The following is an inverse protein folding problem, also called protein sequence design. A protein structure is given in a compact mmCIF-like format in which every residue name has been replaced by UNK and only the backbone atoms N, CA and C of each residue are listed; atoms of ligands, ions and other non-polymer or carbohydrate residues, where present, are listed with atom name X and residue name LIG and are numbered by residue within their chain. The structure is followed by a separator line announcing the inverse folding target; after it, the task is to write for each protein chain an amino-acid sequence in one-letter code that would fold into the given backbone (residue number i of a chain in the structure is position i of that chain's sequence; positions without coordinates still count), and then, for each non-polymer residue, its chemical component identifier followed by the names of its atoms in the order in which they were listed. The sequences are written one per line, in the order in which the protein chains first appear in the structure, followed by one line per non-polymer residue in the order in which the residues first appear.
data_IF_441141902346
#
_entry.id   IF_441141902346
#
_cell.length_a   1.000
_cell.length_b   1.000
_cell.length_c   1.000
_cell.angle_alpha   90.00
_cell.angle_beta   90.00
_cell.angle_gamma   90.00
#
_symmetry.space_group_name_H-M   'P 1'
#
loop_
_entity.id
_entity.type
_entity.pdbx_description
1 polymer ?
#
# COMPACT_ATOMS: atom_id res chain seq x y z
N UNK A 1 -16.25 -12.36 14.57
CA UNK A 1 -15.05 -12.75 13.81
C UNK A 1 -14.63 -11.34 13.18
N UNK A 2 -13.32 -11.00 13.53
CA UNK A 2 -12.40 -10.36 12.01
C UNK A 2 -12.63 -10.49 11.02
N UNK A 3 -13.33 -9.94 9.78
CA UNK A 3 -13.20 -9.66 8.33
C UNK A 3 -12.17 -9.53 7.71
N UNK A 4 -11.45 -8.23 8.08
CA UNK A 4 -10.62 -7.58 7.44
C UNK A 4 -9.86 -6.52 8.51
N UNK A 5 -8.32 -6.41 7.86
CA UNK A 5 -7.59 -4.74 8.33
C UNK A 5 -6.90 -4.18 7.49
N UNK A 6 -7.66 -2.77 7.24
CA UNK A 6 -7.29 -1.81 6.36
C UNK A 6 -6.42 -0.69 6.87
N UNK A 7 -5.17 -0.45 6.62
CA UNK A 7 -4.57 0.88 6.94
C UNK A 7 -4.62 2.18 6.32
N UNK A 8 -4.83 2.83 7.13
CA UNK A 8 -6.08 4.42 6.63
C UNK A 8 -4.86 5.34 6.90
N UNK A 9 -4.06 6.07 5.52
CA UNK A 9 -3.40 7.01 5.62
C UNK A 9 -3.75 8.37 5.61
N UNK A 10 -3.52 9.27 6.41
CA UNK A 10 -3.85 10.61 5.91
C UNK A 10 -2.76 11.42 4.93
N UNK A 11 -3.58 12.09 3.77
CA UNK A 11 -3.46 12.65 2.62
C UNK A 11 -4.00 13.87 3.00
N UNK A 12 -3.45 15.12 2.44
CA UNK A 12 -4.16 16.15 2.12
C UNK A 12 -4.43 16.23 0.70
N UNK A 13 -3.73 15.00 -0.27
CA UNK A 13 -4.06 15.40 -1.65
C UNK A 13 -4.37 14.35 -2.01
N UNK A 14 -5.62 13.47 -1.92
CA UNK A 14 -5.51 12.24 -2.69
C UNK A 14 -5.72 11.87 -4.33
N UNK A 15 -5.04 12.62 -5.00
CA UNK A 15 -4.45 12.38 -6.28
C UNK A 15 -2.89 11.85 -5.97
N UNK A 16 -2.34 11.71 -5.67
CA UNK A 16 -0.86 11.37 -5.29
C UNK A 16 -1.05 9.50 -5.18
N UNK A 17 -2.31 9.01 -4.65
CA UNK A 17 -2.32 7.96 -4.14
C UNK A 17 -3.00 7.48 -5.39
N UNK A 18 -3.73 7.53 -6.09
CA UNK A 18 -3.47 7.69 -7.61
C UNK A 18 -2.25 6.95 -8.71
N UNK A 19 -1.82 8.17 -8.34
CA UNK A 19 -0.29 7.49 -9.12
C UNK A 19 0.53 6.36 -8.57
N UNK A 20 0.86 6.20 -7.15
CA UNK A 20 1.31 5.27 -6.80
C UNK A 20 0.80 4.20 -6.53
N UNK A 21 -0.67 4.05 -6.00
CA UNK A 21 -1.28 2.64 -6.06
C UNK A 21 -1.80 2.56 -6.92
N UNK A 22 -2.35 3.17 -7.53
CA UNK A 22 -3.27 2.46 -9.14
C UNK A 22 -2.18 2.94 -10.04
N UNK A 23 -1.20 3.18 -10.70
CA UNK A 23 -0.31 3.61 -11.69
C UNK A 23 0.84 2.55 -12.01
N UNK A 24 1.54 2.71 -10.53
CA UNK A 24 2.80 2.05 -10.48
C UNK A 24 2.35 0.24 -9.50
N UNK A 25 1.36 0.30 -8.90
CA UNK A 25 1.17 -1.08 -8.14
C UNK A 25 0.14 -1.66 -8.37
N UNK A 26 -0.97 -1.23 -9.28
CA UNK A 26 -1.78 -1.72 -10.29
C UNK A 26 -2.54 -2.03 -9.39
N UNK A 27 -2.56 -1.31 -8.70
CA UNK A 27 -4.25 -1.95 -7.36
C UNK A 27 -5.37 -1.33 -8.03
N UNK A 28 -6.39 -1.82 -7.89
CA UNK A 28 -8.08 -0.95 -8.62
C UNK A 28 -8.65 -0.08 -7.84
N UNK A 29 -9.01 0.89 -7.75
CA UNK A 29 -10.29 1.66 -7.19
C UNK A 29 -11.39 0.88 -6.89
N UNK A 30 -11.25 0.60 -5.22
CA UNK A 30 -12.76 -0.47 -4.73
C UNK A 30 -13.63 0.46 -4.20
N UNK A 31 -13.17 1.66 -4.06
CA UNK A 31 -14.42 2.89 -3.28
C UNK A 31 -13.76 4.51 -3.64
N UNK A 32 -14.67 4.93 -3.91
CA UNK A 32 -13.82 6.51 -3.45
C UNK A 32 -15.25 7.38 -2.96
N UNK A 33 -15.11 8.20 -1.60
CA UNK A 33 -16.37 9.05 -1.36
C UNK A 33 -15.63 10.07 -1.50
N UNK A 34 -15.11 11.01 -2.12
CA UNK A 34 -14.11 12.39 -2.21
C UNK A 34 -13.13 12.57 -0.97
N UNK A 35 -13.53 12.56 0.09
CA UNK A 35 -12.49 12.42 1.11
C UNK A 35 -11.89 11.28 1.84
N UNK A 36 -11.86 9.82 0.88
CA UNK A 36 -11.06 8.76 0.94
C UNK A 36 -11.39 8.36 -0.67
N UNK A 37 -9.84 6.98 -0.84
CA UNK A 37 -10.11 6.41 -1.68
C UNK A 37 -9.32 4.96 -1.06
N UNK A 38 -10.22 4.26 -1.29
CA UNK A 38 -9.48 2.37 -1.33
C UNK A 38 -9.12 1.80 -2.63
N UNK A 39 -7.89 1.52 -2.51
CA UNK A 39 -7.56 0.63 -3.52
C UNK A 39 -6.80 -0.90 -3.19
N UNK A 40 -6.94 -1.73 -3.49
CA UNK A 40 -6.76 -3.27 -3.29
C UNK A 40 -6.88 -3.75 -5.33
N UNK A 41 -6.58 -5.19 -4.63
CA UNK A 41 -6.97 -6.61 -5.83
C UNK A 41 -8.02 -7.27 -5.24
N UNK A 42 -8.41 -8.05 -6.14
CA UNK A 42 -9.34 -9.14 -5.69
C UNK A 42 -8.41 -10.24 -5.33
N UNK A 43 -7.29 -10.19 -5.04
CA UNK A 43 -6.67 -11.95 -4.13
C UNK A 43 -6.70 -11.61 -3.43
N UNK A 44 -6.91 -13.13 -2.71
CA UNK A 44 -7.26 -12.87 -1.08
C UNK A 44 -5.45 -13.58 -0.38
N UNK A 45 -5.37 -12.59 0.29
CA UNK A 45 -4.38 -12.41 1.48
C UNK A 45 -4.47 -12.76 2.93
N UNK A 46 -3.68 -13.59 3.30
CA UNK A 46 -3.96 -13.64 4.93
C UNK A 46 -3.29 -12.28 5.51
N UNK A 47 -4.44 -11.67 6.56
CA UNK A 47 -4.29 -10.41 7.06
C UNK A 47 -3.52 -11.11 8.21
N UNK A 48 -2.22 -10.02 8.37
CA UNK A 48 -1.11 -9.60 9.11
C UNK A 48 -0.88 -8.16 9.57
N UNK A 49 -0.67 -8.74 10.84
CA UNK A 49 -0.20 -7.16 11.62
C UNK A 49 1.07 -7.48 12.39
N UNK A 50 2.68 -6.43 11.98
CA UNK A 50 3.59 -6.69 12.25
C UNK A 50 3.31 -5.91 13.80
N UNK A 51 4.55 -6.24 14.55
CA UNK A 51 5.14 -5.05 15.85
C UNK A 51 6.78 -5.53 15.47
N UNK A 52 7.42 -4.46 15.16
CA UNK A 52 8.64 -4.49 15.10
C UNK A 52 9.34 -3.47 15.93
N UNK A 53 10.66 -3.52 16.68
CA UNK A 53 11.63 -2.59 17.41
C UNK A 53 12.22 -1.77 16.31
N UNK A 54 12.92 -2.11 14.67
CA UNK A 54 13.23 -1.89 13.77
C UNK A 54 12.80 -2.39 12.61
N UNK A 55 12.96 -1.91 11.01
CA UNK A 55 12.39 -1.83 10.23
C UNK A 55 13.45 -3.43 8.93
N UNK A 56 14.91 -3.72 9.70
CA UNK A 56 15.23 -4.70 9.09
C UNK A 56 17.15 -3.59 9.26
N UNK A 57 18.09 -4.25 9.41
CA UNK A 57 19.77 -3.37 9.44
C UNK A 57 19.26 -1.70 10.18
N UNK A 58 18.69 -2.35 11.21
CA UNK A 58 19.17 -0.41 12.39
C UNK A 58 17.53 0.43 11.55
N UNK A 59 17.23 0.14 10.39
CA UNK A 59 16.07 1.00 9.49
C UNK A 59 14.99 1.34 10.08
N UNK A 60 14.48 2.69 10.29
CA UNK A 60 13.34 3.13 10.75
C UNK A 60 12.08 1.81 10.63
N UNK A 61 11.22 1.52 11.53
CA UNK A 61 10.10 0.91 11.02
C UNK A 61 9.24 1.33 10.30
N UNK A 62 9.14 0.38 9.15
CA UNK A 62 8.34 1.02 8.22
C UNK A 62 6.71 1.17 8.26
N UNK A 63 6.14 2.50 7.66
CA UNK A 63 4.74 2.63 7.64
C UNK A 63 3.99 1.50 7.28
N UNK A 64 4.23 1.07 5.38
CA UNK A 64 3.76 -0.63 5.29
C UNK A 64 4.58 -1.33 4.93
N UNK A 65 4.24 -2.38 4.83
CA UNK A 65 5.00 -3.38 3.61
C UNK A 65 4.24 -3.79 3.00
N UNK A 66 4.94 -3.86 2.27
CA UNK A 66 4.16 -3.73 0.10
C UNK A 66 4.59 -4.82 -0.22
N UNK A 67 4.47 -6.48 -0.27
CA UNK A 67 4.59 -7.47 -1.10
C UNK A 67 4.52 -7.30 -2.53
N UNK A 68 5.64 -8.10 -3.58
CA UNK A 68 4.90 -7.88 -5.00
C UNK A 68 5.86 -8.82 -5.44
N UNK A 69 5.77 -9.06 -6.85
CA UNK A 69 5.78 -10.23 -7.44
C UNK A 69 7.95 -9.97 -7.93
N UNK A 70 7.85 -8.68 -8.15
CA UNK A 70 9.03 -7.79 -8.88
C UNK A 70 9.42 -6.25 -8.40
N UNK A 71 10.41 -6.39 -7.12
CA UNK A 71 10.80 -5.14 -6.86
C UNK A 71 11.75 -4.42 -7.49
N UNK A 72 12.60 -5.18 -8.58
CA UNK A 72 13.13 -3.87 -9.13
C UNK A 72 12.72 -3.52 -10.37
N UNK A 73 11.47 -4.42 -11.09
CA UNK A 73 10.85 -3.29 -12.28
C UNK A 73 9.63 -2.61 -11.77
N UNK A 74 9.37 -2.67 -10.56
CA UNK A 74 8.81 -1.92 -9.97
C UNK A 74 9.64 -0.21 -9.70
N UNK A 75 10.67 -0.85 -9.15
CA UNK A 75 11.18 0.68 -8.47
C UNK A 75 12.26 1.16 -10.20
N UNK A 76 12.08 0.51 -11.02
CA UNK A 76 12.45 1.35 -12.62
C UNK A 76 11.34 2.08 -12.78
N UNK A 77 9.46 1.71 -12.44
CA UNK A 77 8.79 2.89 -13.07
C UNK A 77 8.56 3.59 -11.74
N UNK A 78 9.46 3.63 -10.67
CA UNK A 78 8.99 4.83 -9.94
C UNK A 78 10.16 6.32 -10.53
N UNK A 79 11.45 5.48 -10.52
CA UNK A 79 12.42 6.26 -10.93
C UNK A 79 12.25 7.16 -11.97
N UNK A 80 11.22 6.57 -13.03
CA UNK A 80 10.68 7.52 -14.27
C UNK A 80 10.13 9.06 -14.12
#
# INVERSE_FOLDING_TARGET
MVKRIVASIKSDDLSRADHFYHDILDLNLLMNHGWIKTFGNYEEAKFQVSFASQGGNDTEVPLLSIEVDNVDELYDQIQQ
#
